data_IF_854971141340
#
_entry.id   IF_854971141340
#
_cell.length_a   1.000
_cell.length_b   1.000
_cell.length_c   1.000
_cell.angle_alpha   90.00
_cell.angle_beta   90.00
_cell.angle_gamma   90.00
#
_symmetry.space_group_name_H-M   'P 1'
#
loop_
_entity.id
_entity.type
_entity.pdbx_description
1 polymer ?
#
# COMPACT_ATOMS: atom_id res chain seq x y z
N UNK A 1 12.24 -14.43 23.39
CA UNK A 1 12.90 -13.61 23.43
C UNK A 1 14.42 -13.65 23.17
N UNK A 2 15.18 -14.24 22.56
CA UNK A 2 16.47 -14.96 22.62
C UNK A 2 17.50 -13.52 22.46
N UNK A 3 17.20 -12.34 21.09
CA UNK A 3 17.71 -11.19 20.78
C UNK A 3 18.58 -11.63 19.96
N UNK A 4 18.15 -12.42 19.49
CA UNK A 4 19.61 -13.28 17.94
C UNK A 4 18.93 -12.35 17.03
N UNK A 5 19.97 -12.19 15.77
CA UNK A 5 19.93 -11.15 14.66
C UNK A 5 19.17 -12.23 13.38
N UNK A 6 18.29 -11.69 13.18
CA UNK A 6 17.96 -13.23 12.14
C UNK A 6 18.61 -12.34 10.72
N UNK A 7 18.42 -13.39 9.56
CA UNK A 7 19.36 -12.62 8.31
C UNK A 7 18.18 -12.22 7.16
N UNK A 8 18.21 -12.09 6.44
CA UNK A 8 17.34 -11.07 5.22
C UNK A 8 16.37 -12.30 4.82
N UNK A 9 16.67 -13.25 4.17
CA UNK A 9 15.71 -14.67 3.52
C UNK A 9 14.59 -14.70 4.89
N UNK A 10 15.16 -15.09 6.21
CA UNK A 10 14.58 -15.41 7.33
C UNK A 10 13.16 -14.48 7.63
N UNK A 11 14.13 -13.01 7.64
CA UNK A 11 12.87 -11.90 7.33
C UNK A 11 11.80 -11.73 6.58
N UNK A 12 12.29 -11.98 5.20
CA UNK A 12 11.59 -12.17 4.02
C UNK A 12 10.23 -13.31 4.15
N UNK A 13 10.82 -14.25 4.81
CA UNK A 13 9.94 -15.96 4.62
C UNK A 13 9.27 -15.82 5.79
N UNK A 14 9.15 -14.88 7.38
CA UNK A 14 8.40 -13.97 7.95
C UNK A 14 7.63 -13.28 7.93
N UNK A 15 7.69 -12.29 6.93
CA UNK A 15 7.04 -11.54 6.04
C UNK A 15 7.52 -9.66 7.03
N UNK A 16 8.49 -10.25 8.03
CA UNK A 16 9.46 -8.77 8.39
C UNK A 16 9.63 -7.54 7.37
N UNK A 17 10.31 -7.97 6.22
CA UNK A 17 10.31 -7.49 4.72
C UNK A 17 9.86 -7.68 3.49
N UNK A 18 9.31 -7.26 2.91
CA UNK A 18 8.29 -7.64 1.67
C UNK A 18 8.64 -7.84 0.15
N UNK A 19 10.00 -7.30 0.48
CA UNK A 19 10.95 -7.41 -0.93
C UNK A 19 12.63 -7.08 -0.50
N UNK A 20 13.39 -8.36 -1.51
CA UNK A 20 14.45 -8.06 -1.07
C UNK A 20 15.40 -7.28 -2.35
N UNK A 21 16.57 -6.70 -2.10
CA UNK A 21 17.41 -6.09 -3.18
C UNK A 21 18.79 -6.59 -2.99
N UNK A 22 19.29 -6.94 -4.31
CA UNK A 22 20.73 -7.34 -4.45
C UNK A 22 21.48 -6.02 -3.36
N UNK A 23 22.68 -6.42 -2.71
CA UNK A 23 23.91 -5.77 -2.36
C UNK A 23 23.69 -4.27 -2.96
N UNK A 24 23.58 -3.30 -2.35
CA UNK A 24 23.88 -1.49 -2.76
C UNK A 24 22.72 -1.77 -3.63
N UNK A 25 21.63 -2.28 -3.86
CA UNK A 25 20.60 -2.14 -5.02
C UNK A 25 19.22 -1.45 -4.01
N UNK A 26 19.40 -0.90 -3.19
CA UNK A 26 18.34 -0.70 -2.14
C UNK A 26 17.03 -0.22 -2.26
N UNK A 27 18.52 1.58 -2.79
CA UNK A 27 17.67 2.92 -3.10
C UNK A 27 16.71 2.51 -4.19
N UNK A 28 17.48 1.87 -5.19
CA UNK A 28 16.91 1.87 -6.77
C UNK A 28 16.06 0.74 -6.90
N UNK A 29 15.64 -0.25 -5.51
CA UNK A 29 14.32 -1.27 -5.71
C UNK A 29 13.13 -0.16 -4.63
N UNK A 30 13.69 0.64 -4.02
CA UNK A 30 12.86 1.35 -3.11
C UNK A 30 12.27 2.18 -4.48
N UNK A 31 13.08 3.10 -4.99
CA UNK A 31 12.62 4.13 -6.11
C UNK A 31 11.22 3.92 -7.03
N UNK A 32 11.50 2.28 -7.34
CA UNK A 32 11.05 1.37 -8.27
C UNK A 32 9.46 1.31 -7.74
N UNK A 33 9.44 0.96 -6.27
CA UNK A 33 8.09 0.71 -6.17
C UNK A 33 7.30 1.80 -5.64
N UNK A 34 8.14 3.24 -5.16
CA UNK A 34 7.81 4.28 -5.08
C UNK A 34 7.10 5.07 -6.27
N UNK A 35 7.60 4.94 -7.59
CA UNK A 35 7.44 5.27 -8.64
C UNK A 35 6.10 4.69 -9.36
N UNK A 36 5.88 3.25 -9.28
CA UNK A 36 4.83 2.18 -8.79
C UNK A 36 3.64 3.00 -8.08
N UNK A 37 4.17 3.15 -7.07
CA UNK A 37 2.90 3.73 -6.32
C UNK A 37 2.36 5.14 -6.61
N UNK A 38 3.44 6.35 -7.01
CA UNK A 38 3.10 7.59 -7.23
C UNK A 38 2.07 7.30 -8.83
N UNK A 39 2.12 6.02 -9.51
CA UNK A 39 0.93 6.56 -10.73
C UNK A 39 -0.26 6.05 -10.30
N UNK A 40 -0.57 5.70 -8.87
CA UNK A 40 -1.84 6.49 -8.61
C UNK A 40 -2.44 7.30 -7.84
N UNK A 41 -3.78 7.67 -7.95
CA UNK A 41 -3.94 8.84 -7.61
C UNK A 41 -3.62 8.95 -5.83
N UNK A 42 -3.22 10.62 -5.43
CA UNK A 42 -2.61 10.67 -4.61
C UNK A 42 -3.50 10.54 -3.15
N UNK A 43 -5.34 10.75 -3.71
CA UNK A 43 -6.13 10.80 -2.83
C UNK A 43 -6.83 9.41 -2.27
N UNK A 44 -6.59 8.19 -3.69
CA UNK A 44 -6.99 6.83 -3.90
C UNK A 44 -5.49 6.43 -2.34
N UNK A 45 -4.08 6.47 -2.77
CA UNK A 45 -2.99 6.98 -2.07
C UNK A 45 -2.94 6.94 -0.53
N UNK A 46 -3.30 8.14 -0.12
CA UNK A 46 -3.69 8.34 1.00
C UNK A 46 -4.60 7.77 1.54
N UNK A 47 -5.59 7.51 1.46
CA UNK A 47 -6.92 6.85 1.34
C UNK A 47 -6.60 5.26 2.43
N UNK A 48 -5.93 4.59 1.24
CA UNK A 48 -5.92 3.01 1.34
C UNK A 48 -4.28 3.03 2.50
N UNK A 49 -3.61 4.57 2.63
CA UNK A 49 -2.72 3.95 4.40
C UNK A 49 -3.21 4.73 5.27
N UNK A 50 -4.03 5.27 4.94
CA UNK A 50 -5.18 5.84 6.18
C UNK A 50 -6.20 4.48 7.28
N UNK A 51 -6.81 3.98 5.89
CA UNK A 51 -7.37 2.58 6.12
C UNK A 51 -6.97 1.16 6.92
N UNK A 52 -5.39 1.30 6.31
CA UNK A 52 -4.53 0.00 6.83
C UNK A 52 -4.18 0.65 8.10
N UNK A 53 -3.97 2.03 8.25
CA UNK A 53 -2.98 1.83 9.68
C UNK A 53 -4.43 1.99 10.87
N UNK A 54 -5.69 2.71 10.47
CA UNK A 54 -6.95 2.34 11.02
C UNK A 54 -7.32 0.94 11.25
N UNK A 55 -6.93 -0.23 10.67
CA UNK A 55 -7.23 -1.38 10.91
C UNK A 55 -6.46 -2.29 12.20
N UNK A 56 -4.77 -1.64 12.07
CA UNK A 56 -4.11 -1.89 12.91
C UNK A 56 -4.72 -1.23 13.96
N UNK A 57 -5.10 -0.82 14.65
CA UNK A 57 -5.24 0.33 15.84
C UNK A 57 -6.97 -0.14 16.29
N UNK A 58 -7.67 -0.65 15.81
CA UNK A 58 -9.29 -0.84 16.01
C UNK A 58 -9.89 -2.27 15.79
N UNK A 59 -11.10 -2.65 16.27
CA UNK A 59 -11.55 -3.79 15.83
C UNK A 59 -11.88 -3.62 14.61
N UNK A 60 -12.76 -4.78 13.71
CA UNK A 60 -12.93 -5.19 12.67
C UNK A 60 -14.41 -4.24 12.04
N UNK A 61 -14.92 -4.01 13.20
CA UNK A 61 -16.03 -3.16 12.64
C UNK A 61 -15.66 -1.40 12.68
N UNK A 62 -15.34 -0.80 13.72
CA UNK A 62 -15.13 0.73 13.42
C UNK A 62 -14.03 0.67 12.16
N UNK A 63 -13.04 -0.38 12.03
CA UNK A 63 -12.14 -0.30 10.64
C UNK A 63 -13.13 -0.28 9.36
N UNK A 64 -13.71 -1.21 9.14
CA UNK A 64 -14.88 -1.58 8.15
C UNK A 64 -15.39 -0.25 7.95
N UNK A 65 -16.19 1.08 8.56
CA UNK A 65 -16.73 1.59 8.47
C UNK A 65 -16.16 2.87 8.65
N UNK A 66 -14.84 3.14 9.09
CA UNK A 66 -13.82 4.15 8.64
C UNK A 66 -13.47 3.79 7.23
N UNK A 67 -13.35 2.93 6.35
CA UNK A 67 -12.84 2.26 5.01
C UNK A 67 -13.90 2.90 4.03
N UNK A 68 -15.05 2.31 4.67
CA UNK A 68 -16.23 2.83 3.67
C UNK A 68 -16.05 4.47 3.71
N UNK A 69 -16.21 4.89 4.79
CA UNK A 69 -16.45 6.87 5.25
C UNK A 69 -15.62 7.43 4.32
N UNK A 70 -13.87 7.00 3.59
CA UNK A 70 -12.72 7.09 3.89
C UNK A 70 -13.13 6.43 1.82
N UNK A 71 -13.48 5.66 1.16
CA UNK A 71 -14.23 5.34 -0.05
C UNK A 71 -15.24 6.46 -0.60
N UNK A 72 -16.27 6.44 0.11
CA UNK A 72 -17.37 7.62 -0.30
C UNK A 72 -16.33 8.81 -0.32
N UNK A 73 -15.61 9.62 0.41
CA UNK A 73 -14.68 10.88 0.02
C UNK A 73 -14.25 10.64 -1.07
N UNK A 74 -13.44 9.19 -1.04
CA UNK A 74 -12.48 9.57 -2.93
C UNK A 74 -13.23 9.69 -3.87
N UNK A 75 -14.84 9.05 -3.72
CA UNK A 75 -15.82 9.12 -4.64
C UNK A 75 -16.50 10.47 -4.81
N UNK A 76 -16.89 11.27 -3.69
CA UNK A 76 -16.98 12.79 -3.89
C UNK A 76 -16.22 13.22 -4.20
N UNK A 77 -14.67 12.76 -4.27
CA UNK A 77 -13.60 14.05 -4.77
C UNK A 77 -13.13 13.57 -6.64
N UNK A 78 -14.01 12.38 -7.13
CA UNK A 78 -14.16 12.43 -8.42
C UNK A 78 -12.88 11.83 -9.20
N UNK A 79 -12.38 11.18 -7.94
CA UNK A 79 -10.66 10.78 -8.12
C UNK A 79 -11.08 9.18 -9.09
N UNK A 80 -12.54 8.61 -9.64
CA UNK A 80 -12.65 6.90 -9.85
C UNK A 80 -12.89 7.35 -11.57
N UNK A 81 -12.93 8.34 -12.13
CA UNK A 81 -13.09 8.09 -13.77
C UNK A 81 -11.46 8.13 -14.04
N UNK A 82 -10.39 8.83 -13.13
CA UNK A 82 -9.40 8.35 -13.67
C UNK A 82 -8.81 6.81 -13.48
N UNK A 83 -9.33 6.01 -12.64
CA UNK A 83 -9.31 4.91 -12.01
C UNK A 83 -9.66 4.27 -13.59
N UNK A 84 -11.04 4.00 -13.68
CA UNK A 84 -11.94 3.50 -14.54
C UNK A 84 -11.48 3.41 -15.94
N UNK A 85 -10.73 5.17 -16.68
CA UNK A 85 -10.19 4.85 -17.48
C UNK A 85 -9.10 4.45 -17.59
N UNK A 86 -7.74 4.33 -16.89
CA UNK A 86 -6.70 3.37 -16.56
C UNK A 86 -7.17 1.85 -17.04
N UNK A 87 -8.24 1.23 -16.07
CA UNK A 87 -8.63 0.12 -16.36
C UNK A 87 -9.29 -0.55 -17.95
N UNK A 88 -9.79 0.51 -18.37
CA UNK A 88 -10.16 0.47 -19.65
C UNK A 88 -9.35 0.35 -20.59
N UNK A 89 -8.52 0.93 -20.43
CA UNK A 89 -7.19 1.18 -21.88
C UNK A 89 -6.09 0.19 -21.36
N UNK A 90 -6.55 -1.12 -20.54
CA UNK A 90 -5.34 -2.19 -20.42
C UNK A 90 -6.17 -2.78 -20.92
N UNK A 91 -7.53 -3.19 -21.76
CA UNK A 91 -8.03 -4.28 -22.46
C UNK A 91 -7.86 -3.67 -24.03
N UNK A 92 -7.21 -2.73 -24.73
CA UNK A 92 -6.95 -2.55 -25.82
C UNK A 92 -5.59 -2.94 -25.96
#
# INVERSE_FOLDING_TARGET
MTGDPIGADEALRVGLVQVMAPEGGELASAMEIAARIARHSTIATVTVKDGIRASLSSTLEPAARHENDLMIMAFAMGNQRAGIDTFKGRKE
#
